data_IF_204676717698
#
_entry.id   IF_204676717698
#
_cell.length_a   1.000
_cell.length_b   1.000
_cell.length_c   1.000
_cell.angle_alpha   90.00
_cell.angle_beta   90.00
_cell.angle_gamma   90.00
#
_symmetry.space_group_name_H-M   'P 1'
#
loop_
_entity.id
_entity.type
_entity.pdbx_description
1 polymer ?
#
# COMPACT_ATOMS: atom_id res chain seq x y z
N UNK A 1 -41.40 -12.09 -61.87
CA UNK A 1 -42.05 -11.28 -60.76
C UNK A 1 -41.55 -11.26 -60.18
N UNK A 2 -40.76 -9.88 -60.21
CA UNK A 2 -39.50 -8.83 -59.53
C UNK A 2 -40.34 -8.48 -58.40
N UNK A 3 -39.38 -8.48 -57.26
CA UNK A 3 -39.53 -8.44 -56.13
C UNK A 3 -38.72 -7.17 -55.97
N UNK A 4 -39.36 -5.65 -55.79
CA UNK A 4 -39.13 -4.36 -54.97
C UNK A 4 -38.99 -4.56 -53.66
N UNK A 5 -37.72 -3.76 -53.38
CA UNK A 5 -37.46 -3.53 -52.05
C UNK A 5 -38.42 -2.23 -51.69
N UNK A 6 -39.32 -2.49 -50.66
CA UNK A 6 -40.68 -1.12 -50.43
C UNK A 6 -39.77 0.40 -49.93
N UNK A 7 -40.23 1.41 -50.18
CA UNK A 7 -39.70 2.82 -50.26
C UNK A 7 -40.02 3.23 -48.56
N UNK A 8 -39.03 3.68 -48.24
CA UNK A 8 -39.28 4.44 -46.46
C UNK A 8 -40.10 5.21 -46.26
N UNK A 9 -40.67 5.15 -45.58
CA UNK A 9 -42.15 5.51 -44.51
C UNK A 9 -43.41 4.63 -44.81
N UNK A 10 -43.61 4.10 -43.95
CA UNK A 10 -43.75 4.01 -42.55
C UNK A 10 -45.63 4.40 -42.66
N UNK A 11 -46.21 3.41 -41.92
CA UNK A 11 -47.74 3.48 -41.47
C UNK A 11 -48.22 2.28 -41.05
N UNK A 12 -48.04 1.13 -41.15
CA UNK A 12 -48.30 -0.13 -40.87
C UNK A 12 -46.89 -0.91 -40.04
N UNK A 13 -46.23 -0.75 -40.66
CA UNK A 13 -44.92 -1.42 -39.76
C UNK A 13 -44.63 -0.58 -38.21
N UNK A 14 -45.05 1.00 -38.08
CA UNK A 14 -44.45 2.03 -37.48
C UNK A 14 -45.70 1.54 -35.92
N UNK A 15 -46.92 1.58 -36.60
CA UNK A 15 -48.09 0.91 -35.79
C UNK A 15 -48.00 -0.69 -35.42
N UNK A 16 -46.92 -1.67 -35.17
CA UNK A 16 -46.85 -2.69 -34.74
C UNK A 16 -45.35 -3.62 -34.00
N UNK A 17 -44.82 -1.97 -34.19
CA UNK A 17 -43.01 -2.13 -34.13
C UNK A 17 -43.34 -1.16 -32.79
N UNK A 18 -42.74 -1.90 -31.76
CA UNK A 18 -42.38 -1.29 -30.52
C UNK A 18 -40.82 -1.43 -30.07
N UNK A 19 -40.34 -0.35 -29.96
CA UNK A 19 -39.19 0.46 -29.96
C UNK A 19 -38.57 -0.02 -28.20
N UNK A 20 -37.80 -0.86 -27.74
CA UNK A 20 -37.59 -1.73 -26.45
C UNK A 20 -36.29 -0.80 -26.41
N UNK A 21 -36.21 -0.62 -24.77
CA UNK A 21 -35.05 0.24 -23.82
C UNK A 21 -34.35 -1.07 -24.14
N UNK A 22 -32.90 -0.51 -24.00
CA UNK A 22 -32.16 -1.44 -23.73
C UNK A 22 -31.77 -2.12 -22.70
N UNK A 23 -32.20 -1.08 -21.78
CA UNK A 23 -31.76 -2.01 -20.13
C UNK A 23 -33.42 -2.56 -19.85
N UNK A 24 -33.30 -3.39 -19.25
CA UNK A 24 -34.24 -4.25 -18.55
C UNK A 24 -35.23 -3.20 -17.34
N UNK A 25 -34.46 -2.58 -16.36
CA UNK A 25 -34.74 -1.66 -15.85
C UNK A 25 -35.16 -0.67 -16.07
N UNK A 26 -35.33 -0.15 -17.78
CA UNK A 26 -35.72 1.52 -17.96
C UNK A 26 -37.25 1.44 -17.10
N UNK A 27 -37.29 3.14 -16.56
CA UNK A 27 -38.27 3.42 -16.41
C UNK A 27 -39.87 3.49 -17.33
N UNK A 28 -39.54 3.44 -18.69
CA UNK A 28 -40.20 3.65 -19.67
C UNK A 28 -41.42 1.98 -19.27
N UNK A 29 -40.90 1.29 -18.78
CA UNK A 29 -41.27 0.10 -18.51
C UNK A 29 -41.99 -0.32 -17.46
N UNK A 30 -42.09 0.56 -16.57
CA UNK A 30 -43.16 0.93 -15.05
C UNK A 30 -43.94 2.12 -15.45
N UNK A 31 -44.38 2.87 -16.23
CA UNK A 31 -44.85 3.61 -17.25
C UNK A 31 -46.15 3.15 -17.07
N UNK A 32 -47.49 3.96 -17.69
CA UNK A 32 -48.54 3.56 -18.45
C UNK A 32 -48.53 3.32 -19.74
N UNK A 33 -47.68 2.60 -20.54
CA UNK A 33 -47.90 2.44 -21.81
C UNK A 33 -48.14 0.72 -21.78
N UNK A 34 -48.84 -0.14 -22.16
CA UNK A 34 -49.08 -1.06 -22.25
C UNK A 34 -48.52 -1.91 -22.57
N UNK A 35 -47.87 -1.31 -24.11
CA UNK A 35 -46.96 -1.74 -25.18
C UNK A 35 -45.25 -2.13 -24.47
N UNK A 36 -45.20 -1.43 -23.36
CA UNK A 36 -43.98 -1.43 -22.54
C UNK A 36 -44.10 -1.72 -21.51
N UNK A 37 -44.76 -2.34 -20.91
CA UNK A 37 -44.84 -3.13 -19.34
C UNK A 37 -43.72 -4.03 -19.10
N UNK A 38 -43.39 -4.87 -17.66
CA UNK A 38 -42.69 -5.22 -17.30
C UNK A 38 -43.05 -5.67 -16.20
N UNK A 39 -43.81 -7.14 -15.21
CA UNK A 39 -44.11 -7.90 -14.22
C UNK A 39 -43.09 -7.82 -13.45
N UNK A 40 -41.59 -7.43 -13.78
CA UNK A 40 -40.39 -7.36 -12.57
C UNK A 40 -40.93 -6.23 -11.65
N UNK A 41 -41.72 -6.93 -10.52
CA UNK A 41 -41.81 -5.85 -9.09
C UNK A 41 -40.42 -5.65 -8.41
N UNK A 42 -39.57 -6.23 -8.28
CA UNK A 42 -38.69 -6.21 -7.49
C UNK A 42 -37.79 -5.01 -8.50
N UNK A 43 -37.71 -4.97 -9.95
CA UNK A 43 -37.34 -3.63 -10.22
C UNK A 43 -38.61 -2.36 -10.09
N UNK A 44 -39.32 -3.21 -9.96
CA UNK A 44 -40.99 -1.79 -9.47
C UNK A 44 -40.59 -1.10 -8.42
N UNK A 45 -40.25 -2.15 -7.50
CA UNK A 45 -39.76 -1.36 -6.02
C UNK A 45 -38.69 -0.74 -5.87
N UNK A 46 -37.19 -1.51 -6.63
CA UNK A 46 -35.80 -0.39 -6.45
C UNK A 46 -35.94 0.76 -7.08
N UNK A 47 -36.87 1.35 -8.49
CA UNK A 47 -36.74 1.99 -9.25
C UNK A 47 -37.92 3.62 -8.38
N UNK A 48 -38.66 2.41 -6.97
CA UNK A 48 -39.35 3.88 -6.77
C UNK A 48 -38.76 4.17 -5.07
N UNK A 49 -37.44 3.66 -4.84
CA UNK A 49 -36.46 3.87 -3.80
C UNK A 49 -35.72 4.90 -4.27
N UNK A 50 -35.66 5.93 -5.04
CA UNK A 50 -34.55 6.44 -5.65
C UNK A 50 -33.70 7.13 -5.18
N UNK A 51 -33.91 7.33 -3.60
CA UNK A 51 -33.29 8.47 -3.13
C UNK A 51 -31.91 8.17 -1.50
N UNK A 52 -32.15 6.36 -1.18
CA UNK A 52 -31.23 5.93 -0.37
C UNK A 52 -30.10 5.71 -1.28
N UNK A 53 -28.70 6.79 -0.84
CA UNK A 53 -27.71 7.08 -1.02
C UNK A 53 -27.02 5.82 -0.21
N UNK A 54 -26.48 5.07 -0.52
CA UNK A 54 -25.53 3.97 0.07
C UNK A 54 -24.88 4.62 1.32
N UNK A 55 -25.28 3.77 2.44
CA UNK A 55 -24.65 5.09 3.88
C UNK A 55 -23.18 4.79 3.28
N UNK A 56 -22.78 5.73 4.18
CA UNK A 56 -20.87 5.01 4.48
C UNK A 56 -20.74 4.21 5.20
N UNK A 57 -19.86 2.89 4.57
CA UNK A 57 -19.30 2.04 4.90
C UNK A 57 -19.15 1.92 6.37
N UNK A 58 -18.33 2.46 7.04
CA UNK A 58 -18.16 2.81 8.61
C UNK A 58 -18.41 4.09 8.71
N UNK A 59 -19.89 3.75 9.38
CA UNK A 59 -20.55 5.12 9.62
C UNK A 59 -20.62 5.43 11.19
N UNK A 60 -20.04 4.78 11.76
CA UNK A 60 -19.86 4.82 13.23
C UNK A 60 -18.77 3.96 13.85
N UNK A 61 -17.79 4.44 14.66
CA UNK A 61 -16.57 4.03 15.60
C UNK A 61 -17.33 2.53 16.33
N UNK A 62 -16.37 1.84 16.01
CA UNK A 62 -16.64 0.13 16.25
C UNK A 62 -16.14 0.53 18.08
N UNK A 63 -16.66 -0.42 18.88
CA UNK A 63 -16.23 -0.40 20.27
C UNK A 63 -14.63 -0.69 20.36
N UNK A 64 -14.26 0.08 21.11
CA UNK A 64 -12.99 -0.02 21.73
C UNK A 64 -12.43 -1.64 21.26
N UNK A 65 -11.26 -1.74 20.98
CA UNK A 65 -10.51 -3.43 21.65
C UNK A 65 -10.07 -3.49 22.84
N UNK A 66 -10.50 -4.56 23.71
CA UNK A 66 -9.39 -4.22 25.08
C UNK A 66 -8.39 -4.00 24.58
N UNK A 67 -8.06 -2.66 25.78
CA UNK A 67 -6.43 -2.48 26.02
C UNK A 67 -5.79 -3.02 26.10
N UNK A 68 -4.60 -3.74 25.57
CA UNK A 68 -3.72 -4.79 25.44
C UNK A 68 -2.40 -4.57 25.23
N UNK A 69 -1.53 -5.20 25.01
CA UNK A 69 -0.03 -5.21 24.50
C UNK A 69 -0.11 -5.07 23.07
N UNK A 70 0.14 -3.38 22.54
CA UNK A 70 0.42 -3.85 21.33
C UNK A 70 1.58 -4.50 20.88
N UNK A 71 1.68 -5.28 19.91
CA UNK A 71 3.02 -5.84 19.65
C UNK A 71 3.53 -5.16 18.55
N UNK A 72 4.93 -5.05 18.19
CA UNK A 72 5.49 -4.34 17.25
C UNK A 72 5.29 -4.65 15.57
N UNK A 73 5.00 -5.93 15.63
CA UNK A 73 4.75 -6.62 14.41
C UNK A 73 3.22 -5.87 13.87
N UNK A 74 2.45 -5.76 14.60
CA UNK A 74 1.10 -5.06 14.24
C UNK A 74 1.03 -3.23 14.26
N UNK A 75 1.82 -3.01 14.97
CA UNK A 75 2.23 -1.57 15.06
C UNK A 75 2.54 -1.18 13.46
N UNK A 76 3.78 -1.74 12.84
CA UNK A 76 4.56 -1.78 11.98
C UNK A 76 3.48 -2.20 10.40
N UNK A 77 2.26 -3.42 10.73
CA UNK A 77 1.76 -3.97 10.21
C UNK A 77 0.61 -2.59 9.52
N UNK A 78 -0.03 -2.19 10.71
CA UNK A 78 -0.72 -0.55 10.56
C UNK A 78 -0.59 0.25 9.61
N UNK A 79 1.17 0.62 9.74
CA UNK A 79 0.88 1.92 9.56
C UNK A 79 1.69 1.49 7.43
N UNK A 80 2.00 0.36 7.43
CA UNK A 80 2.17 0.02 6.29
C UNK A 80 0.64 0.42 5.37
N UNK A 81 -0.10 -0.10 5.87
CA UNK A 81 -1.34 0.44 5.03
C UNK A 81 -2.32 0.61 6.09
N UNK A 82 -3.03 1.67 6.73
CA UNK A 82 -4.11 1.81 7.83
C UNK A 82 -5.25 1.35 7.77
N UNK A 83 -6.21 1.27 6.45
CA UNK A 83 -7.00 0.77 5.45
C UNK A 83 -7.10 -0.78 5.57
N UNK A 84 -5.80 -1.30 5.12
CA UNK A 84 -5.61 -2.58 5.10
C UNK A 84 -5.72 -3.15 6.17
N UNK A 85 -5.18 -2.83 7.59
CA UNK A 85 -4.73 -3.33 8.58
C UNK A 85 -6.33 -3.36 9.24
N UNK A 86 -7.22 -2.51 9.27
CA UNK A 86 -8.51 -1.86 9.97
C UNK A 86 -9.25 -3.30 9.10
N UNK A 87 -9.40 -3.63 7.75
CA UNK A 87 -10.41 -4.48 6.93
C UNK A 87 -9.83 -5.73 7.56
N UNK A 88 -8.66 -5.89 7.41
CA UNK A 88 -7.95 -7.08 7.65
C UNK A 88 -8.49 -7.82 9.12
N UNK A 89 -7.88 -6.85 9.97
CA UNK A 89 -7.37 -7.44 11.27
C UNK A 89 -8.85 -7.05 12.20
N UNK A 90 -9.83 -5.78 11.69
CA UNK A 90 -10.40 -5.44 12.92
C UNK A 90 -12.00 -5.74 12.12
N UNK A 91 -11.99 -5.94 10.67
CA UNK A 91 -13.28 -6.65 10.34
C UNK A 91 -13.56 -8.05 9.87
N UNK A 92 -12.21 -8.78 9.78
CA UNK A 92 -11.95 -9.83 9.67
C UNK A 92 -11.88 -10.25 8.37
N UNK A 93 -11.61 -8.58 7.27
CA UNK A 93 -11.80 -8.98 5.81
C UNK A 93 -10.60 -9.43 5.09
N UNK A 94 -10.97 -10.38 4.34
CA UNK A 94 -10.31 -10.89 3.53
C UNK A 94 -10.43 -10.26 1.50
N UNK A 95 -10.26 -9.21 1.58
CA UNK A 95 -10.59 -8.24 0.36
C UNK A 95 -9.63 -9.44 -0.79
N UNK A 96 -10.19 -9.79 -1.59
CA UNK A 96 -9.81 -10.78 -2.56
C UNK A 96 -8.79 -9.79 -3.65
N UNK A 97 -7.79 -10.02 -3.41
CA UNK A 97 -7.01 -9.34 -4.57
C UNK A 97 -7.32 -10.07 -5.51
N UNK A 98 -7.55 -9.77 -7.16
CA UNK A 98 -8.02 -10.43 -8.50
C UNK A 98 -6.95 -12.36 -8.29
N UNK A 99 -7.83 -12.97 -8.70
CA UNK A 99 -6.69 -14.40 -8.89
C UNK A 99 -5.83 -14.01 -9.62
N UNK A 100 -4.30 -14.39 -9.38
CA UNK A 100 -3.59 -14.32 -10.71
C UNK A 100 -4.21 -15.47 -10.91
N UNK A 101 -4.25 -15.06 -12.53
CA UNK A 101 -4.87 -16.00 -13.37
C UNK A 101 -3.50 -16.50 -13.65
N UNK A 102 -3.48 -18.03 -13.72
CA UNK A 102 -2.03 -18.76 -14.71
C UNK A 102 -2.35 -18.26 -16.30
N UNK A 103 -0.85 -18.12 -16.02
CA UNK A 103 -0.58 -17.61 -17.34
C UNK A 103 -0.51 -19.05 -18.87
N UNK A 104 -1.62 -19.36 -19.37
CA UNK A 104 -1.29 -20.04 -20.25
C UNK A 104 0.10 -20.24 -21.34
N UNK A 105 0.55 -19.35 -21.02
CA UNK A 105 2.00 -19.72 -21.25
C UNK A 105 3.27 -19.56 -20.98
N UNK A 106 4.29 -19.90 -21.02
CA UNK A 106 5.56 -19.42 -19.94
C UNK A 106 6.22 -18.59 -20.32
N UNK A 107 6.79 -17.63 -19.12
CA UNK A 107 7.03 -16.25 -19.15
C UNK A 107 8.52 -16.41 -19.50
N UNK A 108 8.92 -15.67 -21.33
CA UNK A 108 10.18 -15.12 -21.90
C UNK A 108 10.42 -14.10 -20.85
N UNK A 109 10.22 -13.37 -20.38
CA UNK A 109 10.20 -11.98 -19.58
C UNK A 109 9.64 -12.15 -18.58
N UNK A 110 10.34 -11.66 -17.38
CA UNK A 110 9.96 -11.39 -15.95
C UNK A 110 9.21 -9.98 -15.94
N UNK A 111 8.53 -9.90 -14.51
CA UNK A 111 7.29 -8.85 -14.87
C UNK A 111 8.23 -8.48 -13.75
N UNK A 112 7.89 -7.16 -12.94
CA UNK A 112 8.78 -6.35 -12.13
C UNK A 112 8.46 -7.45 -10.57
N UNK A 113 7.72 -7.92 -10.47
CA UNK A 113 7.15 -8.79 -9.20
C UNK A 113 8.35 -9.92 -9.62
N UNK A 114 8.68 -10.55 -10.05
CA UNK A 114 9.13 -11.56 -10.21
C UNK A 114 10.64 -11.18 -10.53
N UNK A 115 11.00 -10.48 -11.21
CA UNK A 115 12.56 -9.48 -11.15
C UNK A 115 13.23 -8.98 -9.31
N UNK A 116 11.99 -8.72 -9.05
CA UNK A 116 11.92 -8.21 -7.47
C UNK A 116 12.84 -9.51 -6.59
N UNK A 117 11.63 -10.66 -7.09
CA UNK A 117 11.79 -11.92 -6.32
C UNK A 117 13.28 -12.29 -6.75
N UNK A 118 13.31 -12.52 -7.57
CA UNK A 118 15.07 -13.40 -8.07
C UNK A 118 16.19 -12.46 -7.74
N UNK A 119 15.88 -10.78 -7.76
CA UNK A 119 16.67 -10.21 -7.09
C UNK A 119 16.67 -10.66 -5.43
N UNK A 120 15.96 -10.76 -4.84
CA UNK A 120 15.80 -11.04 -3.32
C UNK A 120 16.65 -12.62 -3.39
N UNK A 121 16.33 -13.31 -3.68
CA UNK A 121 17.12 -14.95 -4.52
C UNK A 121 18.47 -14.73 -4.45
N UNK A 122 18.62 -13.90 -5.48
CA UNK A 122 20.17 -14.20 -5.50
C UNK A 122 20.99 -13.18 -4.62
N UNK A 123 20.64 -12.50 -3.83
CA UNK A 123 20.90 -12.04 -2.41
C UNK A 123 21.48 -13.10 -1.27
N UNK A 124 19.97 -13.49 -1.59
CA UNK A 124 20.08 -14.81 -0.28
C UNK A 124 21.05 -15.79 -0.42
N UNK A 125 21.61 -16.58 -1.84
CA UNK A 125 22.88 -17.18 -2.11
C UNK A 125 23.32 -16.44 -1.72
N UNK A 126 24.04 -15.25 -2.68
CA UNK A 126 25.24 -14.67 -2.63
C UNK A 126 25.69 -14.77 -0.64
N UNK A 127 24.70 -14.19 -0.12
CA UNK A 127 24.75 -14.24 1.69
C UNK A 127 24.91 -15.58 2.28
N UNK A 128 24.90 -16.99 1.84
CA UNK A 128 25.03 -17.94 1.96
C UNK A 128 26.58 -18.48 1.85
N UNK A 129 27.18 -17.78 0.91
CA UNK A 129 28.63 -17.47 0.15
C UNK A 129 28.33 -18.78 -1.12
N UNK A 130 27.04 -18.70 -1.64
CA UNK A 130 26.98 -19.85 -2.87
C UNK A 130 27.32 -18.60 -3.55
N UNK A 131 28.41 -19.64 -5.12
CA UNK A 131 29.23 -18.59 -6.35
C UNK A 131 27.93 -18.28 -6.73
N UNK A 132 27.96 -17.49 -8.04
CA UNK A 132 27.33 -16.90 -8.81
C UNK A 132 26.29 -18.14 -10.18
N UNK A 133 27.60 -18.93 -10.17
CA UNK A 133 27.83 -20.14 -11.38
C UNK A 133 26.50 -21.27 -10.88
N UNK A 134 26.53 -21.65 -9.68
CA UNK A 134 25.48 -22.50 -8.87
C UNK A 134 24.35 -21.68 -8.76
N UNK A 135 24.70 -20.23 -8.11
CA UNK A 135 23.21 -19.61 -7.93
C UNK A 135 22.21 -19.63 -9.43
N UNK A 136 23.15 -19.56 -10.33
CA UNK A 136 22.38 -19.83 -11.32
C UNK A 136 21.93 -21.00 -12.11
N UNK A 137 22.25 -22.09 -11.39
CA UNK A 137 22.07 -23.40 -11.77
C UNK A 137 20.80 -23.84 -10.67
N UNK A 138 20.82 -23.33 -9.85
CA UNK A 138 20.07 -23.62 -8.81
C UNK A 138 18.40 -23.00 -9.03
N UNK A 139 18.86 -21.38 -9.11
CA UNK A 139 17.44 -20.53 -10.07
C UNK A 139 16.97 -20.78 -11.35
N UNK A 140 18.11 -21.68 -12.13
CA UNK A 140 17.45 -22.32 -13.53
C UNK A 140 16.45 -23.33 -12.95
N UNK A 141 16.27 -24.46 -12.22
CA UNK A 141 15.18 -25.04 -12.21
C UNK A 141 14.39 -24.86 -11.07
N UNK A 142 14.29 -23.76 -10.79
CA UNK A 142 13.15 -23.30 -10.36
C UNK A 142 12.06 -22.00 -10.82
N UNK A 143 12.88 -20.87 -10.73
CA UNK A 143 11.93 -19.59 -11.15
C UNK A 143 12.82 -18.66 -12.59
N UNK A 144 13.55 -19.37 -13.23
CA UNK A 144 14.05 -18.23 -14.02
C UNK A 144 12.95 -18.51 -15.22
N UNK A 145 12.79 -18.31 -16.63
CA UNK A 145 12.70 -18.26 -17.78
C UNK A 145 13.55 -19.13 -18.51
N UNK A 146 12.95 -20.06 -19.08
CA UNK A 146 13.92 -21.30 -19.78
C UNK A 146 14.81 -21.03 -20.79
N UNK A 147 16.04 -21.97 -21.09
CA UNK A 147 16.98 -21.61 -21.92
C UNK A 147 17.60 -20.25 -21.45
N UNK A 148 18.68 -19.90 -22.78
CA UNK A 148 19.40 -18.58 -22.18
C UNK A 148 18.85 -17.54 -21.68
N UNK A 149 17.42 -17.29 -21.55
CA UNK A 149 16.50 -16.22 -20.77
C UNK A 149 16.95 -15.89 -20.13
N UNK A 150 16.76 -17.29 -18.93
CA UNK A 150 16.75 -17.16 -17.63
C UNK A 150 18.70 -16.63 -17.14
N UNK A 151 19.59 -17.29 -17.76
CA UNK A 151 20.80 -16.89 -17.43
C UNK A 151 21.35 -15.13 -17.66
N UNK A 152 20.82 -14.26 -19.42
CA UNK A 152 20.47 -13.15 -19.33
C UNK A 152 20.08 -12.39 -18.39
N UNK A 153 18.50 -13.25 -17.98
CA UNK A 153 17.70 -12.16 -16.64
C UNK A 153 18.82 -12.24 -15.50
N UNK A 154 18.99 -13.65 -15.03
CA UNK A 154 20.07 -12.94 -14.02
C UNK A 154 21.44 -12.35 -14.07
N UNK A 155 22.50 -12.78 -14.93
CA UNK A 155 23.67 -11.37 -15.56
C UNK A 155 22.88 -10.31 -15.43
N UNK A 156 22.24 -9.66 -16.03
CA UNK A 156 21.54 -8.49 -15.70
C UNK A 156 21.33 -7.79 -14.25
N UNK A 157 20.84 -8.71 -13.59
CA UNK A 157 20.57 -7.76 -11.86
C UNK A 157 22.18 -8.59 -11.05
N UNK A 158 23.04 -9.49 -11.14
CA UNK A 158 24.12 -9.71 -10.42
C UNK A 158 24.57 -8.89 -10.14
N UNK A 159 25.27 -7.88 -11.07
CA UNK A 159 26.09 -6.89 -10.38
C UNK A 159 25.51 -5.77 -9.46
N UNK A 160 24.20 -5.68 -9.43
CA UNK A 160 23.77 -4.62 -8.84
C UNK A 160 23.21 -5.29 -7.16
N UNK A 161 22.82 -6.12 -7.21
CA UNK A 161 22.69 -7.57 -6.34
C UNK A 161 24.20 -7.85 -5.63
N UNK A 162 24.98 -7.81 -6.30
CA UNK A 162 26.58 -7.86 -5.88
C UNK A 162 27.03 -6.31 -4.66
N UNK A 163 26.88 -5.74 -5.27
CA UNK A 163 26.92 -4.22 -5.09
C UNK A 163 26.20 -4.25 -3.34
N UNK A 164 25.08 -4.50 -3.58
CA UNK A 164 24.50 -4.63 -2.47
C UNK A 164 24.80 -5.24 -1.74
N UNK A 165 25.48 -6.46 -1.73
CA UNK A 165 25.70 -7.50 -0.77
C UNK A 165 27.02 -7.10 -0.12
N UNK A 166 27.87 -6.73 -1.05
CA UNK A 166 28.89 -6.28 -0.32
C UNK A 166 29.15 -4.93 0.51
N UNK A 167 28.12 -3.85 0.25
CA UNK A 167 28.22 -2.63 0.67
C UNK A 167 27.13 -2.91 2.15
N UNK A 168 26.43 -4.18 2.19
CA UNK A 168 25.92 -4.88 3.03
C UNK A 168 26.86 -5.66 4.02
N UNK A 169 27.85 -6.41 3.92
CA UNK A 169 28.97 -6.89 4.25
C UNK A 169 29.94 -6.05 4.72
N UNK A 170 29.90 -4.69 4.47
CA UNK A 170 31.10 -3.74 5.05
C UNK A 170 30.19 -2.80 6.16
N UNK A 171 28.75 -2.83 6.25
CA UNK A 171 27.98 -2.12 7.12
C UNK A 171 27.50 -2.84 8.25
N UNK A 172 27.15 -4.24 7.81
CA UNK A 172 26.74 -4.80 9.10
C UNK A 172 27.61 -5.55 10.00
N UNK A 173 27.18 -4.69 11.38
CA UNK A 173 27.77 -5.34 12.16
C UNK A 173 28.17 -6.87 12.88
N UNK A 174 29.40 -7.17 12.74
CA UNK A 174 29.62 -8.80 13.05
C UNK A 174 29.22 -8.96 13.99
N UNK A 175 28.43 -8.56 15.28
CA UNK A 175 27.58 -9.01 16.33
C UNK A 175 26.54 -7.58 16.28
N UNK A 176 25.60 -8.05 14.85
CA UNK A 176 23.94 -7.16 15.61
C UNK A 176 23.40 -7.81 16.05
N UNK A 177 23.36 -7.03 17.38
CA UNK A 177 22.43 -7.85 18.60
C UNK A 177 20.75 -7.79 17.92
N UNK A 178 19.97 -8.57 18.60
CA UNK A 178 18.08 -8.71 18.83
C UNK A 178 17.67 -8.09 20.43
N UNK A 179 17.37 -7.07 20.49
CA UNK A 179 17.04 -6.55 22.10
C UNK A 179 15.15 -7.45 22.16
N UNK A 180 15.05 -7.75 23.16
CA UNK A 180 13.60 -7.18 23.33
C UNK A 180 12.96 -6.45 23.96
N UNK A 181 12.26 -5.72 22.99
CA UNK A 181 11.24 -4.72 23.71
C UNK A 181 10.39 -4.94 24.50
N UNK A 182 10.43 -4.38 25.56
CA UNK A 182 8.81 -4.29 26.54
C UNK A 182 8.73 -2.90 27.30
N UNK A 183 8.13 -2.17 26.25
CA UNK A 183 7.91 -0.60 26.49
C UNK A 183 6.81 -0.28 27.40
N UNK A 184 6.32 0.56 28.89
CA UNK A 184 5.60 1.21 28.65
C UNK A 184 5.38 2.55 28.51
N UNK A 185 4.62 2.82 27.55
CA UNK A 185 4.41 4.15 26.68
C UNK A 185 3.38 5.23 26.56
N UNK A 186 3.06 6.38 27.51
CA UNK A 186 1.32 7.08 27.94
C UNK A 186 0.35 6.13 28.13
N UNK A 187 0.44 4.93 28.60
CA UNK A 187 -0.72 3.73 28.87
C UNK A 187 -0.55 2.39 27.94
N UNK A 188 0.36 2.74 27.01
CA UNK A 188 0.12 1.65 26.20
C UNK A 188 1.60 0.51 26.47
N UNK A 189 1.43 -0.65 26.27
CA UNK A 189 2.62 -1.45 26.49
C UNK A 189 2.69 -2.19 25.14
N UNK A 190 4.59 -1.90 24.38
CA UNK A 190 4.36 -2.19 23.19
C UNK A 190 5.97 -3.42 23.44
N UNK A 191 5.21 -4.08 22.77
CA UNK A 191 5.84 -5.97 22.99
C UNK A 191 7.16 -5.91 21.49
N UNK A 192 7.91 -6.37 21.34
CA UNK A 192 8.14 -7.25 19.92
C UNK A 192 10.14 -7.31 20.14
N UNK A 193 10.65 -7.59 18.90
CA UNK A 193 12.02 -7.95 19.33
C UNK A 193 12.49 -6.42 17.95
N UNK A 194 13.70 -5.61 18.56
CA UNK A 194 14.39 -4.99 17.67
C UNK A 194 15.67 -6.00 17.31
N UNK A 195 15.69 -5.85 15.80
CA UNK A 195 16.87 -6.39 15.43
C UNK A 195 18.30 -5.41 14.64
N UNK A 196 19.19 -6.02 14.63
CA UNK A 196 20.39 -4.62 13.93
C UNK A 196 21.10 -3.46 14.61
N UNK A 197 20.80 -4.24 16.31
CA UNK A 197 21.65 -3.11 17.39
C UNK A 197 22.91 -3.47 17.07
N UNK A 198 23.69 -2.24 16.59
CA UNK A 198 25.11 -2.75 16.75
C UNK A 198 25.90 -2.04 17.42
N UNK A 199 26.90 -1.59 17.88
CA UNK A 199 28.13 -0.38 18.50
C UNK A 199 27.88 1.01 17.30
N UNK A 200 27.65 1.03 16.41
CA UNK A 200 27.05 1.91 15.59
C UNK A 200 25.71 2.55 15.91
N UNK A 201 25.16 1.73 16.44
CA UNK A 201 23.72 2.41 16.28
C UNK A 201 22.58 1.43 15.87
N UNK A 202 21.32 1.25 15.19
CA UNK A 202 20.95 0.43 14.61
C UNK A 202 20.58 0.39 13.25
N UNK A 203 21.10 -0.41 12.17
CA UNK A 203 20.96 -0.94 11.26
C UNK A 203 20.27 -1.69 10.34
N UNK A 204 19.48 -1.15 9.69
CA UNK A 204 18.12 -1.72 8.77
C UNK A 204 18.94 -2.37 7.43
N UNK A 205 18.51 -3.10 6.75
CA UNK A 205 18.18 -2.97 5.32
C UNK A 205 17.40 -3.58 4.77
N UNK A 206 17.38 -3.32 3.28
CA UNK A 206 16.53 -4.35 2.66
C UNK A 206 16.59 -3.95 0.97
N UNK A 207 16.48 -4.99 0.25
CA UNK A 207 17.28 -4.73 -1.33
C UNK A 207 15.82 -4.26 -2.09
N UNK A 208 15.64 -2.88 -2.19
CA UNK A 208 14.48 -2.43 -2.71
C UNK A 208 15.25 -0.57 -2.65
N UNK A 209 14.08 -0.07 -3.43
CA UNK A 209 14.27 1.56 -2.86
C UNK A 209 13.21 2.12 -1.69
N UNK A 210 13.86 3.30 -1.18
CA UNK A 210 13.23 3.25 -0.03
C UNK A 210 11.91 4.15 -0.23
N UNK A 211 10.92 3.46 -0.10
CA UNK A 211 9.29 4.10 -0.24
C UNK A 211 8.80 4.29 0.82
N UNK A 212 7.39 5.27 0.67
CA UNK A 212 6.93 5.81 1.86
C UNK A 212 6.63 4.73 2.63
N UNK A 213 6.39 3.68 2.46
CA UNK A 213 5.62 2.85 3.53
C UNK A 213 7.21 2.00 4.20
N UNK A 214 8.25 1.88 3.55
CA UNK A 214 9.77 1.38 4.38
C UNK A 214 10.33 2.47 5.28
N UNK A 215 10.47 3.86 4.78
CA UNK A 215 10.09 5.17 5.68
C UNK A 215 9.87 5.49 6.36
N UNK A 216 8.64 5.07 7.05
CA UNK A 216 7.93 4.96 7.97
C UNK A 216 8.24 3.85 8.90
N UNK A 217 8.35 2.34 8.44
CA UNK A 217 8.97 1.53 9.26
C UNK A 217 10.77 1.74 10.10
N UNK A 218 11.36 2.83 9.12
CA UNK A 218 12.38 3.03 9.42
C UNK A 218 12.42 3.91 11.03
N UNK A 219 11.30 5.27 10.48
CA UNK A 219 11.26 6.16 11.44
C UNK A 219 10.63 5.09 12.35
N UNK A 220 9.82 4.43 12.67
CA UNK A 220 9.26 4.03 13.93
C UNK A 220 10.14 2.95 14.80
N UNK A 221 11.05 2.29 13.79
CA UNK A 221 12.11 1.24 14.52
C UNK A 221 13.30 2.49 14.74
N UNK A 222 13.58 3.90 14.24
CA UNK A 222 14.58 4.45 15.03
C UNK A 222 14.07 5.15 16.34
N UNK A 223 12.73 5.32 16.50
CA UNK A 223 12.19 5.80 17.71
C UNK A 223 12.24 4.94 18.92
N UNK A 224 11.77 3.62 18.32
CA UNK A 224 11.85 2.73 19.40
C UNK A 224 13.26 2.09 19.76
N UNK A 225 14.51 2.45 18.80
CA UNK A 225 15.81 2.49 19.52
C UNK A 225 15.69 3.67 20.42
N UNK A 226 15.62 4.49 20.63
CA UNK A 226 15.86 5.47 20.98
C UNK A 226 15.36 5.39 22.75
N UNK A 227 14.43 4.45 22.77
CA UNK A 227 13.84 4.20 23.98
C UNK A 227 13.99 2.95 24.62
N UNK A 228 14.50 2.01 23.94
CA UNK A 228 14.43 0.71 24.30
C UNK A 228 16.44 0.06 24.11
N UNK A 229 16.90 0.91 23.45
CA UNK A 229 18.46 0.96 23.48
C UNK A 229 19.13 1.82 24.20
N UNK A 230 18.70 3.19 24.25
CA UNK A 230 19.39 4.59 23.98
C UNK A 230 19.51 5.90 22.91
N UNK A 231 19.87 7.07 23.29
CA UNK A 231 20.13 7.99 21.52
C UNK A 231 21.35 7.51 21.22
N UNK A 232 20.99 7.08 19.83
CA UNK A 232 21.32 6.32 19.09
C UNK A 232 21.47 6.43 17.26
N UNK A 233 22.21 6.72 16.50
CA UNK A 233 21.88 6.96 14.62
C UNK A 233 21.43 5.57 14.23
N UNK A 234 20.97 5.63 13.55
CA UNK A 234 20.44 4.66 12.97
C UNK A 234 20.06 4.85 11.27
N UNK A 235 20.60 3.45 10.56
CA UNK A 235 20.93 3.95 9.12
C UNK A 235 20.18 2.49 8.64
N UNK A 236 19.59 3.00 7.23
CA UNK A 236 18.61 2.17 6.80
C UNK A 236 19.98 1.84 5.43
N UNK A 237 20.01 0.53 4.79
CA UNK A 237 20.69 0.47 3.61
C UNK A 237 20.05 0.00 2.34
N UNK A 238 19.54 0.57 1.81
CA UNK A 238 18.73 0.57 0.39
C UNK A 238 19.48 0.30 -0.95
N UNK A 239 18.36 -0.09 -1.71
CA UNK A 239 19.25 -0.51 -3.35
C UNK A 239 19.91 0.81 -4.16
N UNK A 240 18.95 2.15 -3.55
CA UNK A 240 20.06 3.05 -4.38
C UNK A 240 20.97 3.89 -3.24
N UNK A 241 21.41 2.90 -1.68
CA UNK A 241 22.18 3.73 -1.13
C UNK A 241 21.97 3.74 0.20
N UNK A 242 22.40 4.52 1.12
CA UNK A 242 22.48 4.98 2.62
C UNK A 242 21.39 5.79 2.98
N UNK A 243 20.35 5.54 3.86
CA UNK A 243 20.07 6.87 4.30
C UNK A 243 19.96 6.55 6.08
N UNK A 244 20.45 8.12 6.64
CA UNK A 244 20.49 8.06 8.09
C UNK A 244 19.80 9.17 8.97
N UNK A 245 19.39 8.13 10.06
CA UNK A 245 18.91 9.23 10.94
C UNK A 245 19.57 9.65 12.44
N UNK A 246 19.69 10.78 12.54
CA UNK A 246 20.64 11.13 13.64
C UNK A 246 19.97 10.33 15.03
N UNK A 247 20.93 10.50 15.56
CA UNK A 247 20.13 10.09 17.27
C UNK A 247 18.99 11.37 17.74
N UNK A 248 18.07 10.62 18.95
CA UNK A 248 16.99 11.58 19.23
C UNK A 248 17.09 12.09 20.56
N UNK A 249 16.51 13.06 20.83
CA UNK A 249 16.56 13.22 22.36
C UNK A 249 15.06 12.03 22.98
N UNK A 250 15.02 11.15 23.96
CA UNK A 250 14.31 9.81 24.39
C UNK A 250 12.98 10.53 24.51
N UNK A 251 12.81 11.38 25.11
CA UNK A 251 11.27 12.25 25.36
C UNK A 251 10.87 12.70 24.16
N UNK A 252 11.45 13.29 22.90
CA UNK A 252 10.94 13.27 22.02
C UNK A 252 10.20 12.72 21.02
N UNK A 253 11.10 11.47 21.18
CA UNK A 253 10.67 10.00 20.56
C UNK A 253 9.82 9.39 20.98
N UNK A 254 9.78 9.39 22.80
CA UNK A 254 8.29 8.95 23.22
C UNK A 254 7.33 9.60 22.86
N UNK A 255 7.24 11.03 22.90
CA UNK A 255 6.09 11.72 22.44
C UNK A 255 5.60 11.36 21.17
N UNK A 256 6.71 11.29 20.39
CA UNK A 256 5.93 10.47 19.22
C UNK A 256 5.69 9.46 18.59
N UNK A 257 6.06 8.11 19.55
CA UNK A 257 5.58 6.89 19.56
C UNK A 257 4.17 7.28 20.69
N UNK A 258 4.17 8.12 21.09
CA UNK A 258 2.43 7.93 22.06
C UNK A 258 1.45 7.89 20.85
N UNK A 259 2.00 9.61 20.06
CA UNK A 259 1.38 10.00 18.62
C UNK A 259 0.79 9.29 17.99
N UNK A 260 1.92 8.42 17.97
CA UNK A 260 1.53 6.97 16.36
C UNK A 260 0.83 6.00 16.88
N UNK A 261 0.99 5.84 18.32
CA UNK A 261 0.09 4.53 19.08
C UNK A 261 -1.31 5.16 19.50
N UNK A 262 -1.82 6.50 19.24
CA UNK A 262 -2.70 7.04 19.48
C UNK A 262 -3.72 6.82 18.32
N UNK A 263 -3.27 6.93 17.25
CA UNK A 263 -3.57 7.09 15.69
C UNK A 263 -3.80 5.86 15.23
N UNK A 264 -2.79 4.72 15.85
CA UNK A 264 -3.05 3.26 15.89
C UNK A 264 -4.65 2.60 16.49
N UNK A 265 -4.35 3.28 17.65
CA UNK A 265 -5.85 2.65 18.55
C UNK A 265 -6.93 3.54 17.08
N UNK A 266 -7.20 4.62 17.65
CA UNK A 266 -8.01 5.42 16.54
C UNK A 266 -8.20 4.55 15.19
N UNK A 267 -7.16 4.39 14.78
CA UNK A 267 -7.67 3.65 13.48
C UNK A 267 -8.12 2.11 13.32
N UNK A 268 -8.04 1.87 14.83
CA UNK A 268 -8.71 0.10 15.31
C UNK A 268 -10.38 0.25 15.18
N UNK A 269 -10.98 1.95 15.72
CA UNK A 269 -12.12 2.19 16.10
C UNK A 269 -12.54 2.47 14.95
N UNK A 270 -12.20 3.27 13.67
CA UNK A 270 -12.30 3.74 12.54
C UNK A 270 -11.09 3.91 11.57
N UNK A 271 -11.86 4.03 10.02
CA UNK A 271 -10.64 3.66 9.23
C UNK A 271 -9.92 5.22 9.42
N UNK A 272 -8.54 5.09 9.60
CA UNK A 272 -7.76 6.98 9.51
C UNK A 272 -7.50 6.82 8.48
N UNK A 273 -7.73 7.84 8.11
CA UNK A 273 -7.61 8.56 6.83
C UNK A 273 -5.59 9.01 6.61
N UNK A 274 -4.96 7.97 6.41
CA UNK A 274 -3.74 8.34 5.81
C UNK A 274 -3.18 6.43 5.27
N UNK A 275 -2.84 7.51 4.14
CA UNK A 275 -2.11 7.00 3.14
C UNK A 275 -0.63 7.35 2.91
N UNK A 276 -0.03 6.44 3.18
CA UNK A 276 1.69 6.78 3.74
C UNK A 276 1.97 7.59 2.17
N UNK A 277 1.72 7.17 1.08
CA UNK A 277 2.61 7.48 -0.04
C UNK A 277 1.99 9.11 -0.50
N UNK A 278 0.77 9.31 -0.42
CA UNK A 278 -0.18 10.29 -0.18
C UNK A 278 0.07 11.33 0.54
N UNK A 279 0.40 10.92 1.72
CA UNK A 279 0.58 11.49 2.90
C UNK A 279 1.74 12.30 3.11
N UNK A 280 3.39 10.69 2.86
CA UNK A 280 4.62 11.72 3.02
C UNK A 280 4.55 13.27 1.38
N UNK A 281 3.76 12.58 0.25
CA UNK A 281 4.08 13.68 -0.90
C UNK A 281 3.58 14.82 -0.28
N UNK A 282 2.06 15.26 0.15
CA UNK A 282 0.89 16.48 0.80
C UNK A 282 2.49 16.89 1.66
N UNK A 283 3.13 16.30 2.69
CA UNK A 283 3.87 16.91 3.69
C UNK A 283 4.77 17.46 3.27
N UNK A 284 5.71 16.62 2.46
CA UNK A 284 7.02 17.59 1.69
C UNK A 284 6.48 18.69 0.98
N UNK A 285 5.23 18.94 0.31
CA UNK A 285 5.02 20.29 -0.13
C UNK A 285 4.12 20.84 0.65
N UNK A 286 3.67 20.41 1.89
CA UNK A 286 3.32 21.58 2.62
C UNK A 286 4.21 22.14 3.80
N UNK A 287 5.52 21.48 4.10
CA UNK A 287 6.39 22.04 4.41
C UNK A 287 7.58 23.15 3.46
N UNK A 288 7.04 23.02 2.64
CA UNK A 288 7.66 24.01 1.80
C UNK A 288 6.60 25.63 1.67
N UNK A 289 5.35 25.16 2.15
CA UNK A 289 4.73 26.24 2.18
C UNK A 289 3.62 26.45 1.05
N UNK A 290 3.48 25.47 0.50
CA UNK A 290 2.70 24.85 -0.96
C UNK A 290 1.93 23.38 -0.47
N UNK A 291 0.82 23.53 0.26
CA UNK A 291 0.20 22.36 0.33
C UNK A 291 -0.84 21.78 -0.88
N UNK A 292 -0.73 20.81 -1.70
CA UNK A 292 -1.35 20.76 -2.79
C UNK A 292 -2.88 19.93 -2.39
N UNK A 293 -3.88 19.89 -3.25
CA UNK A 293 -4.85 18.98 -3.39
C UNK A 293 -4.09 18.42 -3.41
N UNK A 294 -4.55 17.30 -2.01
CA UNK A 294 -4.03 15.47 -2.06
C UNK A 294 -4.75 15.01 -2.93
N UNK A 295 -5.93 15.37 -3.51
CA UNK A 295 -7.03 13.91 -4.43
C UNK A 295 -6.12 14.70 -5.78
N UNK A 296 -5.46 15.36 -5.93
CA UNK A 296 -4.38 15.84 -7.35
C UNK A 296 -3.05 15.04 -7.55
N UNK A 297 -2.43 14.18 -6.34
CA UNK A 297 -1.20 13.70 -6.21
C UNK A 297 -1.05 12.34 -7.04
N UNK A 298 0.32 12.19 -7.89
CA UNK A 298 0.34 11.20 -8.76
C UNK A 298 0.22 10.04 -7.69
N UNK A 299 0.84 10.07 -6.27
CA UNK A 299 0.50 9.10 -5.44
C UNK A 299 -1.41 8.54 -5.25
N UNK A 300 -1.53 9.39 -5.07
CA UNK A 300 -3.53 9.05 -4.86
C UNK A 300 -3.68 8.78 -6.19
N UNK A 301 -3.91 9.42 -7.20
CA UNK A 301 -4.47 8.84 -8.44
C UNK A 301 -4.22 7.66 -9.43
N UNK A 302 -2.63 7.36 -9.03
CA UNK A 302 -1.81 6.86 -10.24
C UNK A 302 -1.60 8.25 -11.15
N UNK A 303 -0.91 7.23 -12.20
CA UNK A 303 -0.48 7.61 -13.29
C UNK A 303 -1.32 8.06 -14.74
N UNK A 304 -2.89 7.38 -14.09
CA UNK A 304 -4.04 7.34 -15.08
C UNK A 304 -3.79 6.62 -16.59
N UNK A 305 -3.10 5.83 -16.40
CA UNK A 305 -2.81 4.86 -17.47
C UNK A 305 -2.14 3.60 -17.08
N UNK A 306 -2.97 2.25 -17.81
CA UNK A 306 -3.16 1.21 -17.43
C UNK A 306 -1.62 0.84 -18.32
N UNK A 307 -0.72 0.18 -16.78
CA UNK A 307 0.80 -0.04 -17.33
C UNK A 307 1.83 0.87 -16.97
N UNK A 308 1.14 2.15 -16.95
CA UNK A 308 2.56 3.05 -16.60
C UNK A 308 2.68 3.13 -15.01
N UNK A 309 3.88 2.96 -14.22
CA UNK A 309 4.36 3.32 -13.16
C UNK A 309 3.35 2.86 -12.07
N UNK A 310 3.13 2.74 -10.78
CA UNK A 310 2.71 2.11 -10.21
C UNK A 310 1.36 2.50 -9.52
N UNK A 311 -0.10 2.08 -9.21
CA UNK A 311 -1.21 2.07 -8.64
C UNK A 311 -1.13 3.42 -7.96
N UNK A 312 -2.41 3.78 -7.85
CA UNK A 312 -2.75 5.15 -6.87
C UNK A 312 -2.98 4.46 -5.82
N UNK A 313 -2.93 4.63 -4.28
CA UNK A 313 -3.49 4.64 -3.37
C UNK A 313 -4.73 4.84 -3.26
N UNK A 314 -6.08 5.63 -3.71
CA UNK A 314 -7.12 5.25 -4.17
C UNK A 314 -7.27 4.12 -4.41
N UNK A 315 -6.98 3.23 -5.70
CA UNK A 315 -7.21 2.34 -6.21
C UNK A 315 -6.89 0.89 -5.54
N UNK A 316 -6.32 1.12 -4.13
CA UNK A 316 -6.32 0.10 -3.21
C UNK A 316 -8.17 -0.43 -2.72
N UNK A 317 -7.93 -2.11 -2.75
CA UNK A 317 -9.32 -2.49 -2.19
C UNK A 317 -9.52 -1.59 -1.18
N UNK A 318 -8.87 -2.14 -0.14
CA UNK A 318 -9.11 -2.07 1.35
C UNK A 318 -9.46 -0.53 1.61
N UNK A 319 -8.92 0.67 0.80
CA UNK A 319 -9.16 1.94 0.65
C UNK A 319 -10.57 2.38 0.45
N UNK A 320 -11.15 1.79 -0.65
CA UNK A 320 -11.93 1.72 -1.44
C UNK A 320 -13.42 1.05 -0.72
N UNK A 321 -13.09 0.33 -0.01
CA UNK A 321 -14.32 -0.41 0.97
C UNK A 321 -14.20 0.35 2.40
N UNK A 322 -12.60 0.90 2.97
CA UNK A 322 -12.70 1.46 4.62
C UNK A 322 -13.65 2.65 4.19
N UNK A 323 -13.30 3.51 2.83
CA UNK A 323 -13.64 4.65 2.80
C UNK A 323 -15.06 4.86 2.13
N UNK A 324 -15.49 3.80 1.69
CA UNK A 324 -17.13 4.00 0.94
C UNK A 324 -17.83 4.98 1.33
N UNK A 325 -18.04 5.62 0.09
CA UNK A 325 -19.31 6.74 1.09
C UNK A 325 -18.68 7.71 1.43
N UNK A 326 -17.20 8.07 1.58
CA UNK A 326 -16.96 9.39 2.39
C UNK A 326 -15.21 9.56 1.25
N UNK A 327 -15.34 11.21 1.79
CA UNK A 327 -13.99 11.26 1.14
C UNK A 327 -12.95 11.14 1.94
N UNK A 328 -11.78 10.78 2.02
CA UNK A 328 -11.10 9.69 2.83
C UNK A 328 -9.86 11.35 3.17
N UNK A 329 -9.84 11.99 1.86
CA UNK A 329 -8.77 13.32 1.72
C UNK A 329 -8.94 14.42 2.59
N UNK A 330 -10.79 14.72 3.04
CA UNK A 330 -10.77 15.65 4.14
C UNK A 330 -10.29 15.76 5.22
N UNK A 331 -10.51 16.69 6.22
CA UNK A 331 -10.42 16.39 7.33
C UNK A 331 -10.80 14.99 8.32
N UNK A 332 -9.52 14.87 8.77
CA UNK A 332 -8.02 15.31 9.35
C UNK A 332 -7.26 14.86 8.29
N UNK A 333 -7.22 14.69 7.33
CA UNK A 333 -6.25 13.94 6.64
C UNK A 333 -5.17 14.48 6.61
N UNK A 334 -4.74 16.25 6.09
CA UNK A 334 -3.55 16.86 6.09
C UNK A 334 -2.88 17.09 7.40
N UNK A 335 -3.81 17.44 8.84
CA UNK A 335 -3.03 17.10 10.22
C UNK A 335 -2.22 15.90 10.41
N UNK A 336 -2.87 14.61 10.02
CA UNK A 336 -2.56 13.20 10.54
C UNK A 336 -1.57 13.09 9.35
N UNK A 337 -0.99 13.58 8.12
CA UNK A 337 -0.16 13.86 7.29
C UNK A 337 1.36 14.74 7.86
N UNK A 338 0.51 15.88 8.47
CA UNK A 338 2.14 16.45 9.00
C UNK A 338 2.75 15.93 10.41
N UNK A 339 1.75 15.50 11.15
CA UNK A 339 1.71 15.50 12.63
C UNK A 339 2.90 13.36 12.09
N UNK A 340 2.70 12.78 11.31
CA UNK A 340 3.26 11.44 11.27
C UNK A 340 4.28 11.54 10.57
N UNK A 341 4.44 12.74 9.44
CA UNK A 341 5.71 12.58 8.48
C UNK A 341 6.54 13.59 8.83
N UNK A 342 6.12 15.28 9.45
CA UNK A 342 7.13 16.44 9.89
C UNK A 342 7.99 16.19 10.36
N UNK A 343 8.24 15.60 11.90
CA UNK A 343 9.29 15.36 12.24
C UNK A 343 10.26 14.42 11.92
N UNK A 344 10.04 13.52 11.26
CA UNK A 344 10.85 12.78 10.21
C UNK A 344 11.52 13.56 9.02
N UNK A 345 10.65 14.26 8.27
CA UNK A 345 11.25 15.12 7.13
C UNK A 345 12.05 16.22 7.80
N UNK A 346 12.02 16.98 9.15
CA UNK A 346 12.57 17.75 9.12
C UNK A 346 13.66 17.00 9.87
N UNK A 347 14.02 15.76 9.93
CA UNK A 347 15.26 15.43 10.52
C UNK A 347 15.97 14.95 9.07
N UNK A 348 15.28 14.59 8.16
CA UNK A 348 15.67 13.94 7.03
C UNK A 348 16.70 15.18 5.97
N UNK A 349 15.82 16.67 6.53
CA UNK A 349 16.87 17.96 5.33
C UNK A 349 17.65 18.56 6.22
N UNK A 350 17.96 18.28 7.47
CA UNK A 350 19.57 18.32 8.06
C UNK A 350 20.61 17.76 7.40
N UNK A 351 21.62 18.95 6.71
CA UNK A 351 22.63 17.92 6.19
C UNK A 351 23.39 17.50 6.56
N UNK A 352 24.35 16.86 7.02
CA UNK A 352 24.89 15.94 7.50
C UNK A 352 26.36 16.86 8.36
N UNK A 353 25.43 17.45 9.29
CA UNK A 353 27.08 17.55 10.40
C UNK A 353 28.05 16.62 10.86
N UNK A 354 28.56 16.04 10.12
CA UNK A 354 29.59 15.22 9.88
C UNK A 354 31.36 15.25 9.58
#
# INVERSE_FOLDING_TARGET
RHWRAPPPHDQASAAVCVQHPLQAFSRSYFADDPRLSSYAGEIAEALNHRDARAPAFVSQSLPEGAQGVVELADLLAFWKSPSGYFCRRRLGMQLQMEADIPQDQEPFVLDKLQEWALEQEILRLQRQGVDAGQALAILGQQSLPPAGLGAVAYWRREPMVARFAQRLAETLPAAAQAADLDLLLGGYRLQGMLTGIGPTGLVLWQLSGLKAELWLRFWILHLLAQRGVGPCPSRFLHRDGCSVLPALDGAVAEATLITLLDYFTQGQSFPLPFFPRTAMAYAESALQGSPPDPATLPAWRGSGRPGDGPPGEAEASAVRVAFRGRDPLQDPFGEIALTVWGPLLALREQPDEF
#
